data_IF_471106885297
#
_entry.id   IF_471106885297
#
_cell.length_a   1.000
_cell.length_b   1.000
_cell.length_c   1.000
_cell.angle_alpha   90.00
_cell.angle_beta   90.00
_cell.angle_gamma   90.00
#
_symmetry.space_group_name_H-M   'P 1'
#
loop_
_entity.id
_entity.type
_entity.pdbx_description
1 polymer ?
#
# COMPACT_ATOMS: atom_id res chain seq x y z
N UNK A 1 -63.10 30.65 25.27
CA UNK A 1 -64.67 29.77 25.11
C UNK A 1 -64.35 28.62 24.38
N UNK A 2 -64.79 27.47 24.96
CA UNK A 2 -65.36 25.94 25.04
C UNK A 2 -64.50 25.17 24.37
N UNK A 3 -63.84 24.43 24.64
CA UNK A 3 -63.99 23.02 25.08
C UNK A 3 -64.39 22.02 24.21
N UNK A 4 -63.95 20.52 24.59
CA UNK A 4 -64.36 19.34 24.44
C UNK A 4 -63.33 18.79 23.38
N UNK A 5 -62.73 17.91 24.26
CA UNK A 5 -62.92 16.36 25.31
C UNK A 5 -63.47 15.25 24.77
N UNK A 6 -62.80 14.64 24.09
CA UNK A 6 -63.15 13.04 24.07
C UNK A 6 -61.88 11.96 23.66
N UNK A 7 -62.06 11.07 24.74
CA UNK A 7 -61.09 9.93 24.53
C UNK A 7 -62.41 8.32 24.45
N UNK A 8 -62.25 7.09 24.94
CA UNK A 8 -61.13 6.28 23.86
C UNK A 8 -62.23 5.23 22.79
N UNK A 9 -61.39 4.12 22.44
CA UNK A 9 -61.69 2.93 22.49
C UNK A 9 -61.08 2.24 21.90
N UNK A 10 -60.55 1.23 22.39
CA UNK A 10 -59.71 0.17 22.59
C UNK A 10 -60.15 -1.25 21.64
N UNK A 11 -59.70 -1.88 21.06
CA UNK A 11 -60.23 -3.26 20.46
C UNK A 11 -58.63 -3.89 20.61
N UNK A 12 -58.26 -4.55 20.69
CA UNK A 12 -57.21 -5.98 20.78
C UNK A 12 -57.89 -6.71 19.88
N UNK A 13 -57.29 -7.52 19.02
CA UNK A 13 -56.99 -8.50 18.37
C UNK A 13 -56.01 -9.75 18.90
N UNK A 14 -56.26 -10.82 18.95
CA UNK A 14 -54.93 -11.96 19.30
C UNK A 14 -54.71 -12.60 18.36
N UNK A 15 -53.57 -12.74 17.71
CA UNK A 15 -53.53 -14.09 17.03
C UNK A 15 -53.14 -15.02 17.75
N UNK A 16 -53.75 -16.14 17.80
CA UNK A 16 -53.57 -17.38 18.11
C UNK A 16 -52.34 -18.10 17.23
N UNK A 17 -51.32 -18.61 18.17
CA UNK A 17 -50.48 -19.55 17.78
C UNK A 17 -51.08 -20.92 18.31
N UNK A 18 -50.56 -21.78 17.43
CA UNK A 18 -50.82 -23.02 17.46
C UNK A 18 -49.97 -23.91 17.97
N UNK A 19 -49.70 -24.55 19.22
CA UNK A 19 -48.95 -25.16 19.72
C UNK A 19 -48.48 -26.65 18.88
N UNK A 20 -46.94 -27.24 18.53
CA UNK A 20 -47.10 -28.25 18.34
C UNK A 20 -45.82 -28.77 19.21
N UNK A 21 -46.06 -29.18 20.09
CA UNK A 21 -45.17 -29.94 21.03
C UNK A 21 -45.32 -31.75 20.48
N UNK A 22 -45.09 -32.17 20.10
CA UNK A 22 -44.37 -33.23 20.56
C UNK A 22 -43.47 -34.32 19.62
N UNK A 23 -42.74 -35.04 20.43
CA UNK A 23 -41.58 -36.16 20.42
C UNK A 23 -41.01 -36.39 19.39
N UNK A 24 -39.77 -36.43 19.46
CA UNK A 24 -38.38 -36.81 18.64
C UNK A 24 -37.64 -37.06 19.50
N UNK A 25 -37.18 -38.43 19.81
CA UNK A 25 -36.43 -38.95 20.86
C UNK A 25 -35.00 -38.29 20.64
N UNK A 26 -34.12 -38.21 21.62
CA UNK A 26 -32.76 -37.86 22.07
C UNK A 26 -31.99 -38.85 21.60
N UNK A 27 -31.03 -39.04 20.74
CA UNK A 27 -29.84 -40.16 19.99
C UNK A 27 -28.98 -39.05 20.46
N UNK A 28 -28.18 -39.96 21.60
CA UNK A 28 -26.39 -39.08 22.20
C UNK A 28 -25.66 -38.81 20.99
N UNK A 29 -25.72 -37.70 20.77
CA UNK A 29 -24.33 -36.91 20.16
C UNK A 29 -23.48 -36.86 20.41
N UNK A 30 -22.66 -38.10 21.40
CA UNK A 30 -21.19 -38.42 21.79
C UNK A 30 -21.03 -39.94 21.55
N UNK A 31 -21.32 -40.11 20.17
CA UNK A 31 -20.44 -41.40 19.18
C UNK A 31 -20.05 -40.73 18.36
N UNK A 32 -20.20 -39.90 17.88
CA UNK A 32 -19.36 -39.06 16.45
C UNK A 32 -18.44 -38.18 16.24
N UNK A 33 -17.50 -37.90 17.89
CA UNK A 33 -16.75 -37.08 18.32
C UNK A 33 -15.46 -37.73 17.94
N UNK A 34 -15.39 -39.12 17.71
CA UNK A 34 -13.92 -39.88 18.17
C UNK A 34 -13.24 -40.27 16.73
N UNK A 35 -14.10 -39.87 16.06
CA UNK A 35 -13.29 -40.71 14.56
C UNK A 35 -12.17 -39.49 13.66
N UNK A 36 -12.57 -38.36 14.02
CA UNK A 36 -11.76 -37.17 13.39
C UNK A 36 -11.17 -36.15 14.13
N UNK A 37 -10.11 -37.17 15.09
CA UNK A 37 -8.83 -35.61 15.83
C UNK A 37 -7.46 -36.87 15.37
N UNK A 38 -7.37 -36.79 14.07
CA UNK A 38 -5.64 -37.03 13.92
C UNK A 38 -5.64 -36.63 12.16
N UNK A 39 -5.66 -35.52 11.83
CA UNK A 39 -5.09 -34.74 10.85
C UNK A 39 -5.42 -33.68 10.38
N UNK A 40 -5.52 -32.48 11.70
CA UNK A 40 -6.20 -30.61 11.48
C UNK A 40 -5.52 -30.15 12.22
N UNK A 41 -4.42 -30.46 13.08
CA UNK A 41 -3.73 -29.06 13.70
C UNK A 41 -2.11 -29.29 13.29
N UNK A 42 -2.23 -28.63 11.80
CA UNK A 42 -1.34 -27.89 11.66
C UNK A 42 -1.66 -26.64 10.34
N UNK A 43 -2.54 -25.62 10.55
CA UNK A 43 -2.75 -24.54 9.43
C UNK A 43 -3.94 -23.70 9.75
N UNK A 44 -3.30 -23.05 11.06
CA UNK A 44 -4.36 -21.71 11.95
C UNK A 44 -3.07 -21.13 12.57
N UNK A 45 -1.56 -20.93 12.44
CA UNK A 45 -0.79 -19.37 12.46
C UNK A 45 0.28 -19.07 11.71
N UNK A 46 -0.57 -18.70 10.56
CA UNK A 46 0.09 -18.37 9.23
C UNK A 46 -0.01 -17.03 9.59
N UNK A 47 1.08 -16.28 9.85
CA UNK A 47 0.45 -14.59 9.63
C UNK A 47 0.94 -14.32 7.87
N UNK A 48 0.62 -13.16 7.84
CA UNK A 48 0.86 -12.70 6.34
C UNK A 48 2.13 -12.56 5.93
N UNK A 49 3.36 -13.82 6.16
CA UNK A 49 3.75 -14.37 5.06
C UNK A 49 3.60 -14.05 3.89
N UNK A 50 4.55 -13.04 3.18
CA UNK A 50 4.32 -13.18 1.52
C UNK A 50 4.69 -14.58 1.05
N UNK A 51 3.68 -15.38 0.51
CA UNK A 51 4.10 -16.76 0.10
C UNK A 51 5.08 -16.61 -1.00
N UNK A 52 6.45 -16.64 -0.85
CA UNK A 52 7.59 -16.54 -1.85
C UNK A 52 7.41 -16.51 -3.32
N UNK A 53 7.12 -15.61 -3.91
CA UNK A 53 7.67 -15.04 -5.52
C UNK A 53 8.87 -16.44 -6.02
N UNK A 54 8.40 -18.13 -6.61
CA UNK A 54 8.93 -18.40 -7.00
C UNK A 54 9.83 -18.06 -7.74
N UNK A 55 11.32 -18.07 -7.36
CA UNK A 55 12.42 -18.23 -8.23
C UNK A 55 13.06 -17.02 -9.29
N UNK A 56 13.23 -15.89 -9.00
CA UNK A 56 13.29 -15.12 -9.30
C UNK A 56 15.25 -15.01 -8.89
N UNK A 57 15.59 -15.21 -9.72
CA UNK A 57 17.35 -15.13 -9.51
C UNK A 57 17.61 -13.47 -9.20
N UNK A 58 18.38 -12.83 -8.00
CA UNK A 58 18.13 -11.64 -7.77
C UNK A 58 20.01 -11.56 -8.12
N UNK A 59 19.61 -10.34 -9.54
CA UNK A 59 21.41 -10.52 -9.98
C UNK A 59 21.48 -9.18 -8.87
N UNK A 60 22.63 -9.47 -7.68
CA UNK A 60 23.10 -8.66 -6.98
C UNK A 60 24.21 -7.58 -7.31
N UNK A 61 24.46 -8.02 -8.35
CA UNK A 61 25.52 -7.10 -9.21
C UNK A 61 24.94 -5.81 -9.78
N UNK A 62 23.91 -6.11 -10.23
CA UNK A 62 23.12 -5.00 -9.97
C UNK A 62 22.96 -3.50 -9.26
N UNK A 63 23.12 -3.73 -8.06
CA UNK A 63 23.39 -2.65 -6.99
C UNK A 63 24.31 -2.54 -6.76
N UNK A 64 24.52 -1.28 -6.01
CA UNK A 64 26.21 -0.74 -5.47
C UNK A 64 26.49 -1.25 -4.49
N UNK A 65 27.60 -1.63 -4.26
CA UNK A 65 28.33 -2.26 -2.75
C UNK A 65 27.77 -2.53 -1.61
N UNK A 66 27.54 -0.76 -1.79
CA UNK A 66 26.79 -0.45 -0.32
C UNK A 66 25.21 0.13 -0.60
N UNK A 67 23.80 -1.37 -0.81
CA UNK A 67 22.84 -0.96 -1.08
C UNK A 67 22.06 0.15 -0.01
N UNK A 68 21.94 1.55 -0.72
CA UNK A 68 21.44 2.56 0.41
C UNK A 68 19.72 2.81 -0.15
N UNK A 69 19.19 2.85 1.13
CA UNK A 69 18.00 3.32 0.66
C UNK A 69 17.73 4.62 1.50
N UNK A 70 17.16 5.54 0.69
CA UNK A 70 16.68 6.88 1.24
C UNK A 70 15.58 6.60 1.84
N UNK A 71 15.37 7.65 2.96
CA UNK A 71 14.30 7.10 4.31
C UNK A 71 13.27 8.49 4.65
N UNK A 72 11.92 8.73 3.88
CA UNK A 72 11.57 9.69 4.61
C UNK A 72 10.33 9.77 4.97
N UNK A 73 10.48 10.20 6.56
CA UNK A 73 8.98 9.29 7.50
C UNK A 73 8.67 10.43 8.25
N UNK A 74 6.90 10.53 8.23
CA UNK A 74 6.53 11.22 9.11
C UNK A 74 5.96 10.19 10.48
N UNK A 75 6.85 8.72 11.06
CA UNK A 75 6.38 8.36 12.05
C UNK A 75 7.19 8.72 13.42
N UNK A 76 6.77 8.31 14.41
CA UNK A 76 7.70 8.73 15.57
C UNK A 76 9.08 7.96 15.81
N UNK A 77 10.16 8.63 16.13
CA UNK A 77 11.30 7.40 16.08
C UNK A 77 11.11 6.77 17.52
N UNK A 78 11.59 5.53 17.36
CA UNK A 78 11.70 4.53 18.91
C UNK A 78 13.30 4.87 19.50
N UNK A 79 13.72 5.02 20.61
CA UNK A 79 14.80 4.99 20.94
C UNK A 79 15.97 6.26 19.86
N UNK A 80 15.26 7.31 19.60
CA UNK A 80 15.64 8.02 18.94
C UNK A 80 16.02 7.81 17.40
N UNK A 81 15.51 6.57 17.29
CA UNK A 81 15.96 5.95 15.30
C UNK A 81 16.99 5.51 15.34
N UNK A 82 17.84 4.86 16.22
CA UNK A 82 19.05 3.90 16.46
C UNK A 82 19.06 2.52 16.50
N UNK A 83 17.97 2.17 16.94
CA UNK A 83 18.29 0.31 17.11
C UNK A 83 16.54 -0.17 16.74
N UNK A 84 16.51 -1.13 16.30
CA UNK A 84 15.31 -1.43 16.45
C UNK A 84 14.38 -1.78 17.05
N UNK A 85 13.16 -1.55 17.47
CA UNK A 85 12.28 -0.87 15.73
C UNK A 85 12.62 0.86 15.85
N UNK A 86 13.36 1.05 14.58
CA UNK A 86 13.50 2.47 14.72
C UNK A 86 12.74 3.40 14.81
N UNK A 87 11.29 3.41 13.70
CA UNK A 87 10.00 4.02 13.83
C UNK A 87 9.28 3.36 14.58
N UNK A 88 7.99 3.79 15.34
CA UNK A 88 6.57 3.16 15.47
C UNK A 88 5.79 3.59 14.40
N UNK A 89 4.60 3.18 15.31
CA UNK A 89 3.32 3.19 14.45
C UNK A 89 2.64 4.95 14.73
N UNK A 90 3.17 5.79 15.60
CA UNK A 90 2.26 7.20 16.29
C UNK A 90 2.77 8.54 15.30
N UNK A 91 2.03 9.15 15.03
CA UNK A 91 2.91 10.33 13.92
C UNK A 91 4.02 11.24 14.85
N UNK A 92 4.86 11.22 14.10
CA UNK A 92 5.61 12.77 14.33
C UNK A 92 5.70 13.79 14.44
N UNK A 93 6.16 14.59 15.43
CA UNK A 93 5.83 16.19 15.30
C UNK A 93 6.71 16.80 14.04
N UNK A 94 7.61 16.30 13.58
CA UNK A 94 8.58 16.79 12.49
C UNK A 94 8.68 15.10 11.60
N UNK A 95 9.14 15.47 9.87
CA UNK A 95 9.34 14.24 9.15
C UNK A 95 10.82 13.76 9.61
N UNK A 96 11.08 12.64 10.06
CA UNK A 96 12.75 12.35 10.09
C UNK A 96 13.10 12.10 8.52
N UNK A 97 14.16 12.56 8.06
CA UNK A 97 14.86 11.86 6.67
C UNK A 97 16.31 11.49 7.30
N UNK A 98 16.46 10.26 6.52
CA UNK A 98 17.57 9.42 6.89
C UNK A 98 17.97 8.42 5.65
N UNK A 99 18.95 7.69 6.07
CA UNK A 99 19.56 6.60 5.16
C UNK A 99 19.76 5.06 5.73
N UNK A 100 18.61 4.23 5.24
CA UNK A 100 18.96 3.05 5.68
C UNK A 100 19.72 1.66 4.91
N UNK A 101 20.97 1.27 5.60
CA UNK A 101 21.70 0.06 5.29
C UNK A 101 21.04 -0.78 5.19
N UNK A 102 20.92 -1.51 3.74
CA UNK A 102 20.44 -2.98 2.94
C UNK A 102 21.47 -3.86 3.17
N UNK A 103 21.06 -5.50 3.76
CA UNK A 103 21.98 -6.48 3.62
C UNK A 103 20.85 -7.00 2.22
N UNK A 104 21.86 -7.31 0.94
CA UNK A 104 21.32 -7.88 0.29
C UNK A 104 20.87 -9.54 0.53
N UNK A 105 20.15 -10.54 -0.53
CA UNK A 105 20.06 -11.65 0.05
C UNK A 105 21.17 -12.59 -0.29
N UNK A 106 22.22 -13.56 0.81
CA UNK A 106 23.13 -14.51 0.39
C UNK A 106 22.54 -15.62 -1.03
N UNK A 107 23.53 -14.78 -1.33
CA UNK A 107 23.27 -15.72 -2.97
C UNK A 107 23.74 -17.48 -2.56
N UNK A 108 24.73 -17.59 -1.24
CA UNK A 108 25.85 -18.73 -1.27
C UNK A 108 25.03 -19.63 -0.43
N UNK A 109 24.27 -19.10 0.35
CA UNK A 109 23.38 -20.59 1.31
C UNK A 109 21.95 -20.95 0.86
N UNK A 110 22.09 -22.00 0.36
CA UNK A 110 21.07 -22.59 -0.23
C UNK A 110 19.64 -21.99 0.20
N UNK A 111 19.04 -21.11 -0.57
CA UNK A 111 18.20 -20.81 -0.31
C UNK A 111 16.61 -21.45 0.05
N UNK A 112 16.67 -21.41 1.29
CA UNK A 112 15.28 -21.62 1.67
C UNK A 112 14.44 -20.66 1.04
N UNK A 113 14.69 -19.83 -0.27
CA UNK A 113 13.77 -18.45 -0.13
C UNK A 113 12.33 -18.91 -0.51
N UNK A 114 11.86 -19.77 -0.63
CA UNK A 114 10.59 -20.57 -0.67
C UNK A 114 9.60 -20.04 0.99
N UNK A 115 10.52 -20.34 1.64
CA UNK A 115 10.18 -19.92 3.48
C UNK A 115 10.83 -18.50 3.81
N UNK A 116 11.28 -17.03 2.68
CA UNK A 116 11.64 -16.10 3.13
C UNK A 116 12.59 -15.81 4.22
N UNK A 117 13.65 -17.12 4.08
CA UNK A 117 14.52 -17.10 4.46
C UNK A 117 15.96 -16.93 3.50
N UNK A 118 17.24 -15.40 3.71
CA UNK A 118 17.78 -15.26 2.97
C UNK A 118 17.32 -14.18 1.72
N UNK A 119 16.47 -13.51 2.29
CA UNK A 119 15.97 -12.43 2.04
C UNK A 119 16.39 -11.26 1.98
N UNK A 120 16.40 -9.74 1.73
CA UNK A 120 16.72 -8.23 1.84
C UNK A 120 16.44 -8.11 3.64
N UNK A 121 17.22 -7.41 3.87
CA UNK A 121 17.40 -7.19 5.51
C UNK A 121 18.01 -5.93 5.61
N UNK A 122 17.19 -5.35 6.66
CA UNK A 122 17.18 -3.73 6.76
C UNK A 122 18.53 -4.03 8.21
N UNK A 123 19.77 -3.38 7.91
CA UNK A 123 20.86 -3.53 8.57
C UNK A 123 21.10 -2.24 9.99
N UNK A 124 20.94 -1.04 9.49
CA UNK A 124 20.68 0.54 10.09
C UNK A 124 19.81 1.19 9.58
N UNK A 125 19.71 2.16 10.15
CA UNK A 125 19.17 3.47 9.78
C UNK A 125 19.66 4.90 10.34
N UNK A 126 20.37 5.73 9.80
CA UNK A 126 21.19 6.36 9.90
C UNK A 126 20.27 7.71 10.11
N UNK A 127 19.70 8.68 10.70
CA UNK A 127 19.00 9.88 10.57
C UNK A 127 20.11 10.96 10.39
N UNK A 128 19.64 11.99 9.06
CA UNK A 128 20.22 12.70 8.40
C UNK A 128 19.89 13.86 8.93
N UNK A 129 20.78 14.40 9.81
CA UNK A 129 20.37 16.30 9.76
C UNK A 129 20.41 17.63 8.19
N UNK A 130 19.32 17.95 8.38
CA UNK A 130 19.16 18.38 6.54
C UNK A 130 18.34 18.03 5.91
N UNK A 131 17.61 18.59 4.67
CA UNK A 131 16.19 18.19 3.86
C UNK A 131 16.81 16.78 3.01
N UNK A 132 15.75 16.56 2.38
CA UNK A 132 15.71 15.70 1.47
C UNK A 132 16.78 16.01 0.21
N UNK A 133 16.48 17.03 0.07
CA UNK A 133 17.16 17.27 -1.01
C UNK A 133 18.76 17.34 -1.01
N UNK A 134 19.71 17.30 0.16
CA UNK A 134 20.64 17.47 0.86
C UNK A 134 21.24 15.90 0.55
N UNK A 135 19.87 14.97 0.95
CA UNK A 135 20.73 13.26 0.51
C UNK A 135 20.55 12.87 -0.81
N UNK A 136 19.92 13.40 -1.40
CA UNK A 136 19.89 13.28 -3.32
C UNK A 136 20.90 14.45 -3.42
N UNK A 137 21.43 14.89 -3.19
CA UNK A 137 22.98 15.92 -3.84
C UNK A 137 23.94 15.09 -3.96
N UNK A 138 24.16 13.66 -3.81
CA UNK A 138 25.13 13.21 -3.30
C UNK A 138 25.14 12.05 -4.29
N UNK A 139 24.17 11.96 -4.78
CA UNK A 139 23.95 10.31 -5.82
C UNK A 139 23.87 10.72 -7.37
N UNK A 140 23.30 11.90 -7.35
CA UNK A 140 22.75 11.92 -8.94
C UNK A 140 21.50 11.22 -9.73
N UNK A 141 21.23 11.33 -10.82
CA UNK A 141 20.25 10.02 -11.55
C UNK A 141 19.05 10.52 -11.26
N UNK A 142 17.88 9.60 -11.37
CA UNK A 142 16.88 9.52 -11.89
C UNK A 142 16.45 8.94 -9.74
N UNK A 143 15.17 9.13 -9.34
CA UNK A 143 14.87 9.06 -7.96
C UNK A 143 13.45 7.82 -8.06
N UNK A 144 13.15 6.83 -7.36
CA UNK A 144 12.24 6.08 -7.72
C UNK A 144 12.07 6.32 -5.85
N UNK A 145 10.57 6.82 -5.96
CA UNK A 145 9.90 6.61 -4.40
C UNK A 145 9.24 6.01 -4.38
N UNK A 146 9.00 5.24 -3.14
CA UNK A 146 7.91 3.97 -2.59
C UNK A 146 7.13 4.31 -1.88
N UNK A 147 5.87 4.36 -1.30
CA UNK A 147 4.59 4.74 -0.91
C UNK A 147 3.99 3.58 -0.65
N UNK A 148 3.96 3.08 0.99
CA UNK A 148 3.44 1.95 1.57
C UNK A 148 1.96 1.92 1.56
N UNK A 149 1.52 1.29 1.67
CA UNK A 149 -0.20 0.61 2.14
C UNK A 149 -0.37 0.66 3.49
N UNK A 150 -1.71 -0.02 3.72
CA UNK A 150 -2.05 -0.26 4.98
C UNK A 150 -1.33 -1.77 5.67
N UNK A 151 -1.55 -1.16 6.88
CA UNK A 151 -1.01 -2.23 7.69
C UNK A 151 0.86 -3.00 7.61
N UNK A 152 1.93 -1.81 7.64
CA UNK A 152 3.12 -1.71 7.04
C UNK A 152 3.21 -1.26 8.67
N UNK A 153 4.73 -2.20 8.54
CA UNK A 153 5.39 -1.50 9.70
C UNK A 153 6.86 -0.74 8.90
N UNK A 154 7.87 0.15 9.37
CA UNK A 154 8.75 0.97 8.90
C UNK A 154 9.56 0.01 8.06
N UNK A 155 10.01 -1.44 9.06
CA UNK A 155 10.79 -2.41 8.39
C UNK A 155 10.20 -2.94 7.03
N UNK A 156 8.60 -3.60 7.26
CA UNK A 156 8.14 -3.72 6.09
C UNK A 156 8.30 -3.22 4.83
N UNK A 157 7.73 -1.57 5.13
CA UNK A 157 7.81 -0.72 4.09
C UNK A 157 9.27 -0.21 3.49
N UNK A 158 10.20 -0.32 3.82
CA UNK A 158 11.89 -0.49 3.33
C UNK A 158 12.39 -1.38 2.54
N UNK A 159 11.80 -2.98 3.44
CA UNK A 159 12.07 -3.68 2.37
C UNK A 159 11.35 -4.06 1.07
N UNK A 160 10.16 -3.85 1.35
CA UNK A 160 9.18 -3.80 0.07
C UNK A 160 10.01 -2.95 -0.83
N UNK A 161 10.58 -1.11 -0.90
CA UNK A 161 10.78 -0.61 -1.60
C UNK A 161 12.18 -1.06 -2.43
N UNK A 162 13.26 -1.95 -1.41
CA UNK A 162 14.15 -2.80 -1.60
C UNK A 162 14.27 -3.50 -3.18
N UNK A 163 12.90 -4.59 -2.52
CA UNK A 163 12.61 -5.52 -3.02
C UNK A 163 11.68 -4.71 -4.61
N UNK A 164 11.03 -3.77 -4.60
CA UNK A 164 10.42 -2.84 -5.66
C UNK A 164 11.96 -2.86 -6.63
N UNK A 165 12.66 -1.79 -6.35
CA UNK A 165 14.08 -1.16 -6.83
C UNK A 165 14.73 -2.34 -7.45
N UNK A 166 14.63 -3.98 -7.09
CA UNK A 166 15.68 -4.83 -7.46
C UNK A 166 14.94 -5.31 -8.19
N UNK A 167 13.72 -5.85 -8.06
CA UNK A 167 12.50 -6.43 -8.87
C UNK A 167 12.33 -5.83 -10.26
N UNK A 168 12.09 -4.49 -10.52
CA UNK A 168 12.20 -3.86 -11.72
C UNK A 168 13.78 -3.32 -12.23
N UNK A 169 15.13 -3.66 -11.42
CA UNK A 169 16.37 -4.02 -11.71
C UNK A 169 16.39 -2.24 -12.29
N UNK A 170 16.25 -0.94 -10.75
CA UNK A 170 16.01 0.16 -10.90
C UNK A 170 17.64 0.69 -10.80
N UNK A 171 17.93 1.79 -11.59
CA UNK A 171 19.54 1.89 -11.20
C UNK A 171 19.49 3.29 -10.65
N UNK A 172 18.81 4.42 -10.68
CA UNK A 172 18.77 5.43 -9.33
C UNK A 172 18.44 5.77 -8.37
N UNK A 173 18.56 6.78 -7.60
CA UNK A 173 18.33 6.40 -6.21
C UNK A 173 16.67 6.09 -5.67
N UNK A 174 16.86 4.83 -4.78
CA UNK A 174 15.46 4.74 -4.31
C UNK A 174 15.57 5.15 -2.75
N UNK A 175 14.15 5.72 -2.42
CA UNK A 175 13.57 6.72 -1.21
C UNK A 175 12.13 5.99 -1.18
N UNK A 176 11.94 5.62 0.23
CA UNK A 176 10.72 5.15 1.14
C UNK A 176 10.32 6.36 1.57
N UNK A 177 8.77 6.91 1.75
CA UNK A 177 7.85 7.31 2.16
C UNK A 177 7.27 6.47 2.91
N UNK A 178 7.67 6.63 4.43
CA UNK A 178 6.70 5.66 5.15
C UNK A 178 6.17 7.07 6.24
N UNK A 179 4.53 6.70 6.44
CA UNK A 179 3.49 7.23 6.84
C UNK A 179 3.16 6.02 7.83
N UNK A 180 2.66 6.68 9.68
CA UNK A 180 2.36 6.26 10.43
C UNK A 180 1.18 5.20 10.22
N UNK A 181 1.55 3.92 9.89
CA UNK A 181 0.23 2.72 9.94
C UNK A 181 0.76 1.53 11.68
N UNK A 182 0.06 1.49 12.17
CA UNK A 182 0.07 0.82 13.47
C UNK A 182 0.02 -0.79 12.96
N UNK A 183 -0.41 -1.40 11.24
CA UNK A 183 0.12 -2.89 11.18
C UNK A 183 -1.46 -3.53 11.85
N UNK A 184 -1.99 -3.30 12.55
CA UNK A 184 -3.11 -4.14 12.94
C UNK A 184 -4.40 -4.08 11.70
N UNK A 185 -5.35 -4.76 11.55
CA UNK A 185 -6.18 -5.10 11.11
C UNK A 185 -7.73 -4.56 11.49
N UNK A 186 -7.62 -3.89 12.62
CA UNK A 186 -8.99 -3.11 12.88
C UNK A 186 -8.24 -1.67 13.30
N UNK A 187 -7.33 -1.47 12.82
CA UNK A 187 -6.38 0.04 12.49
C UNK A 187 -6.67 0.77 11.42
N UNK A 188 -7.74 0.16 9.64
CA UNK A 188 -7.41 1.14 9.02
C UNK A 188 -8.07 2.39 8.97
N UNK A 189 -9.25 2.41 9.81
CA UNK A 189 -9.57 3.80 10.22
C UNK A 189 -8.11 4.77 10.29
N UNK A 190 -7.42 4.55 11.90
CA UNK A 190 -6.40 5.34 11.86
C UNK A 190 -5.26 5.30 10.98
N UNK A 191 -5.24 4.37 10.32
CA UNK A 191 -4.09 4.36 9.29
C UNK A 191 -4.09 5.26 7.96
N UNK A 192 -5.54 5.32 7.82
CA UNK A 192 -6.22 6.29 6.82
C UNK A 192 -5.90 7.68 7.13
N UNK A 193 -6.52 8.25 8.00
CA UNK A 193 -5.92 9.39 8.81
C UNK A 193 -4.68 10.01 9.23
N UNK A 194 -3.65 8.74 8.80
CA UNK A 194 -2.05 8.96 9.24
C UNK A 194 -2.10 8.71 8.15
N UNK A 195 -2.66 8.25 6.69
CA UNK A 195 -2.01 8.52 5.35
C UNK A 195 -2.28 10.23 5.38
N UNK A 196 -3.67 10.52 5.42
CA UNK A 196 -4.20 11.81 4.76
C UNK A 196 -3.55 13.02 6.05
N UNK A 197 -2.75 13.14 7.14
CA UNK A 197 -1.82 13.37 7.65
C UNK A 197 -0.87 13.74 7.54
N UNK A 198 0.06 12.87 6.88
CA UNK A 198 1.12 12.92 5.91
C UNK A 198 0.95 13.30 4.64
N UNK A 199 -0.02 14.00 4.06
CA UNK A 199 0.52 14.18 2.73
C UNK A 199 0.93 15.56 2.50
N UNK A 200 1.31 16.22 3.43
CA UNK A 200 1.65 17.92 3.24
C UNK A 200 2.93 17.64 3.55
N UNK A 201 3.46 16.75 4.67
CA UNK A 201 4.94 16.20 4.70
C UNK A 201 5.23 15.51 2.97
N UNK A 202 4.53 14.55 2.42
CA UNK A 202 4.97 13.86 1.21
C UNK A 202 4.79 15.03 -0.18
N UNK A 203 4.48 15.81 0.35
CA UNK A 203 4.00 17.02 -0.73
C UNK A 203 5.45 17.84 -1.12
N UNK A 204 5.95 18.32 0.26
CA UNK A 204 7.64 18.92 0.66
C UNK A 204 8.38 18.21 0.24
N UNK A 205 8.47 16.47 0.44
CA UNK A 205 9.75 15.70 -0.50
C UNK A 205 9.19 16.09 -1.69
N UNK A 206 8.08 15.80 -2.29
CA UNK A 206 8.12 15.74 -3.78
C UNK A 206 8.58 17.04 -4.33
N UNK A 207 8.15 18.33 -3.42
CA UNK A 207 9.11 19.64 -4.14
C UNK A 207 10.26 19.39 -3.97
N UNK A 208 11.16 19.21 -2.95
CA UNK A 208 12.31 18.85 -2.78
C UNK A 208 13.18 17.94 -3.88
N UNK A 209 12.59 17.20 -4.45
CA UNK A 209 13.20 16.11 -5.33
C UNK A 209 12.84 16.66 -6.26
N UNK A 210 12.07 17.27 -6.87
CA UNK A 210 11.87 17.99 -8.30
C UNK A 210 12.72 19.08 -8.49
N UNK A 211 13.06 19.45 -7.42
CA UNK A 211 13.45 20.78 -7.50
C UNK A 211 15.25 20.52 -7.11
N UNK A 212 15.73 19.45 -6.44
CA UNK A 212 16.74 18.88 -5.78
C UNK A 212 18.20 19.46 -7.59
N UNK A 213 19.32 20.13 -7.16
CA UNK A 213 20.38 19.77 -8.16
C UNK A 213 20.58 18.69 -8.70
N UNK A 214 20.81 18.70 -9.69
CA UNK A 214 21.15 17.25 -9.90
C UNK A 214 20.29 15.97 -10.26
N UNK A 215 19.40 15.85 -9.63
CA UNK A 215 17.91 14.99 -9.63
C UNK A 215 17.86 14.75 -10.74
N UNK A 216 17.44 13.31 -11.41
CA UNK A 216 16.71 12.70 -12.60
C UNK A 216 15.21 13.33 -12.57
N UNK A 217 14.60 12.39 -13.15
CA UNK A 217 13.15 12.07 -13.23
C UNK A 217 12.82 11.34 -12.02
N UNK A 218 11.87 11.82 -11.33
CA UNK A 218 10.67 11.63 -10.10
C UNK A 218 9.92 10.41 -10.01
N UNK A 219 9.96 9.20 -10.27
CA UNK A 219 9.33 7.93 -10.65
C UNK A 219 8.66 7.56 -9.01
N UNK A 220 7.30 7.53 -8.84
CA UNK A 220 6.30 7.42 -7.78
C UNK A 220 6.09 5.65 -8.03
N UNK A 221 5.93 4.86 -7.00
CA UNK A 221 5.29 4.01 -7.11
C UNK A 221 4.40 3.67 -5.17
N UNK A 222 3.35 3.92 -5.60
CA UNK A 222 2.19 4.18 -4.21
C UNK A 222 1.63 2.92 -4.40
N UNK A 223 1.42 1.93 -3.28
CA UNK A 223 0.18 0.67 -3.21
C UNK A 223 -0.87 1.03 -2.00
N UNK A 224 -1.77 0.46 -2.65
CA UNK A 224 -3.10 0.35 -1.86
C UNK A 224 -3.47 1.70 -0.90
N UNK A 225 -3.53 1.84 0.59
CA UNK A 225 -3.99 3.58 0.90
C UNK A 225 -2.61 4.08 0.77
N UNK A 226 -1.60 4.11 0.33
CA UNK A 226 -0.52 4.60 0.13
C UNK A 226 -0.92 5.87 -0.82
N UNK A 227 -1.68 5.11 -1.96
CA UNK A 227 -2.13 5.89 -3.45
C UNK A 227 -2.90 7.32 -3.21
N UNK A 228 -3.55 6.85 -2.25
CA UNK A 228 -4.47 8.07 -1.97
C UNK A 228 -3.48 9.19 -1.01
N UNK A 229 -2.93 8.54 -0.28
CA UNK A 229 -1.79 9.75 0.03
C UNK A 229 -1.06 10.45 -1.13
N UNK A 230 -0.80 9.55 -2.18
CA UNK A 230 -0.04 10.20 -3.14
C UNK A 230 -0.59 10.66 -3.93
N UNK A 231 -2.31 10.48 -4.04
CA UNK A 231 -2.82 11.44 -5.23
C UNK A 231 -2.95 13.15 -4.80
N UNK A 232 -3.43 12.38 -3.84
CA UNK A 232 -3.61 14.66 -2.66
C UNK A 232 -2.26 15.23 -2.86
N UNK A 233 -1.18 14.73 -2.43
CA UNK A 233 0.26 15.16 -2.57
C UNK A 233 0.49 15.43 -3.57
N UNK A 234 0.38 14.91 -4.99
CA UNK A 234 0.48 15.35 -6.38
C UNK A 234 -0.45 16.26 -6.75
N UNK A 235 -1.92 16.50 -5.94
CA UNK A 235 -2.88 17.52 -6.27
C UNK A 235 -1.96 18.83 -5.48
N UNK A 236 -1.75 18.72 -4.34
CA UNK A 236 -1.05 20.12 -3.83
C UNK A 236 0.31 20.21 -4.78
N UNK A 237 1.11 20.02 -5.03
CA UNK A 237 2.58 19.72 -5.54
C UNK A 237 1.68 20.40 -7.01
N UNK A 238 0.99 20.33 -7.61
CA UNK A 238 0.88 20.80 -8.74
C UNK A 238 -0.17 21.98 -8.85
N UNK A 239 -0.98 22.28 -7.72
CA UNK A 239 -1.82 23.27 -7.54
C UNK A 239 -0.71 24.76 -6.67
N UNK A 240 0.46 24.47 -6.51
CA UNK A 240 1.87 24.95 -6.28
C UNK A 240 2.31 25.27 -7.44
N UNK A 241 2.72 24.65 -8.04
CA UNK A 241 4.16 24.66 -8.95
C UNK A 241 3.84 24.33 -10.73
N UNK A 242 2.40 24.10 -10.85
CA UNK A 242 1.84 23.70 -11.83
C UNK A 242 2.74 22.94 -12.69
N UNK A 243 2.72 23.01 -14.36
CA UNK A 243 3.32 21.92 -15.40
C UNK A 243 4.68 22.10 -14.50
N UNK A 244 5.83 23.25 -14.49
CA UNK A 244 6.77 23.06 -13.85
C UNK A 244 7.30 21.98 -13.12
N UNK A 245 6.47 21.61 -12.18
CA UNK A 245 6.56 20.20 -11.35
C UNK A 245 6.28 18.73 -12.22
N UNK A 246 5.34 19.02 -13.10
CA UNK A 246 4.68 17.81 -13.87
C UNK A 246 5.94 17.68 -14.87
N UNK A 247 6.99 18.53 -15.46
CA UNK A 247 8.16 18.31 -15.94
C UNK A 247 9.53 17.03 -15.55
N UNK A 248 9.83 17.27 -14.08
CA UNK A 248 9.96 16.44 -13.39
C UNK A 248 9.83 15.07 -12.99
N UNK A 249 8.75 15.33 -12.64
CA UNK A 249 7.54 13.83 -12.39
C UNK A 249 8.00 12.54 -14.03
N UNK A 250 8.27 11.40 -13.67
CA UNK A 250 8.81 10.85 -14.77
C UNK A 250 7.53 9.49 -14.32
N UNK A 251 7.24 8.53 -14.29
CA UNK A 251 6.38 7.54 -14.21
C UNK A 251 5.56 7.78 -12.63
N UNK A 252 4.22 7.90 -12.76
CA UNK A 252 3.64 7.60 -11.24
C UNK A 252 2.40 5.95 -11.41
N UNK A 253 2.76 5.54 -10.83
CA UNK A 253 1.99 3.68 -10.66
C UNK A 253 1.42 3.90 -9.46
N UNK A 254 0.50 3.30 -9.48
CA UNK A 254 -0.58 3.31 -8.46
C UNK A 254 -1.22 1.98 -8.39
N UNK A 255 -0.58 0.90 -7.76
CA UNK A 255 -0.59 -0.45 -7.69
C UNK A 255 -1.59 -0.34 -6.21
N UNK A 256 -3.02 -1.25 -6.80
CA UNK A 256 -3.78 -1.64 -6.18
C UNK A 256 -4.57 -0.95 -5.47
N UNK A 257 -4.88 0.63 -5.58
CA UNK A 257 -5.44 1.69 -5.06
C UNK A 257 -6.73 1.80 -4.42
N UNK A 258 -6.68 1.63 -3.12
CA UNK A 258 -7.30 2.03 -2.20
C UNK A 258 -8.01 3.25 -2.24
N UNK A 259 -8.86 3.85 -3.36
CA UNK A 259 -9.07 5.25 -3.44
C UNK A 259 -10.61 5.23 -4.26
N UNK A 260 -11.29 5.83 -3.67
CA UNK A 260 -12.43 5.78 -4.23
C UNK A 260 -12.88 6.64 -5.49
N UNK A 261 -13.82 6.15 -6.32
CA UNK A 261 -13.93 6.29 -7.83
C UNK A 261 -14.27 7.54 -8.42
N UNK A 262 -14.61 7.98 -7.32
CA UNK A 262 -15.69 9.73 -7.76
C UNK A 262 -14.38 10.43 -7.09
N UNK A 263 -13.57 9.98 -5.87
CA UNK A 263 -12.55 10.98 -5.53
C UNK A 263 -11.17 11.16 -6.72
N UNK A 264 -11.02 9.60 -6.89
CA UNK A 264 -10.17 9.86 -7.94
C UNK A 264 -10.68 10.72 -9.13
N UNK A 265 -11.39 10.26 -10.05
CA UNK A 265 -11.72 11.29 -11.18
C UNK A 265 -12.08 12.77 -10.78
N UNK A 266 -12.40 13.28 -9.62
CA UNK A 266 -12.27 14.71 -9.22
C UNK A 266 -10.62 14.98 -9.17
N UNK A 267 -10.05 14.04 -8.64
CA UNK A 267 -8.23 14.76 -8.51
C UNK A 267 -7.76 14.55 -9.93
N UNK A 268 -7.96 13.67 -10.69
CA UNK A 268 -7.51 13.55 -11.85
C UNK A 268 -7.22 14.56 -12.74
N UNK A 269 -8.64 15.05 -12.93
CA UNK A 269 -9.23 16.45 -13.52
C UNK A 269 -8.29 17.72 -13.05
N UNK A 270 -8.01 17.74 -11.81
CA UNK A 270 -7.68 19.03 -11.11
C UNK A 270 -5.60 18.44 -11.63
N UNK A 271 -5.24 17.40 -11.60
CA UNK A 271 -4.09 17.71 -11.11
C UNK A 271 -3.61 17.94 -13.43
N UNK A 272 -4.38 17.95 -13.76
CA UNK A 272 -4.25 18.03 -15.54
C UNK A 272 -3.22 16.84 -16.36
N UNK A 273 -2.29 17.80 -16.90
CA UNK A 273 -1.15 16.57 -17.78
C UNK A 273 -0.71 15.61 -16.69
N UNK A 274 -0.35 15.99 -15.43
CA UNK A 274 0.04 15.34 -14.54
C UNK A 274 -0.55 13.75 -14.52
N UNK A 275 -1.90 14.12 -15.14
CA UNK A 275 -3.06 12.51 -14.47
C UNK A 275 -2.33 11.62 -16.01
N UNK A 276 -2.20 12.18 -16.92
CA UNK A 276 -1.22 11.61 -18.38
C UNK A 276 -0.27 10.24 -17.57
N UNK A 277 0.51 10.85 -17.11
CA UNK A 277 1.92 9.83 -16.49
C UNK A 277 1.49 8.86 -15.07
N UNK A 278 -0.18 8.86 -14.85
CA UNK A 278 -0.49 8.18 -14.03
C UNK A 278 -0.39 6.70 -14.94
N UNK A 279 -0.06 5.47 -13.94
CA UNK A 279 -0.40 4.11 -14.65
C UNK A 279 -1.11 3.44 -13.70
N UNK A 280 -2.29 2.65 -13.05
CA UNK A 280 -3.08 2.51 -12.00
C UNK A 280 -3.04 0.36 -12.46
N UNK A 281 -2.58 -0.10 -11.83
CA UNK A 281 -2.41 -1.86 -11.57
C UNK A 281 -3.76 -1.65 -10.75
N UNK A 282 -4.91 -2.53 -11.71
CA UNK A 282 -5.54 -2.75 -11.08
C UNK A 282 -6.58 -4.67 -11.38
N UNK A 283 -7.02 -4.97 -10.04
CA UNK A 283 -7.53 -6.49 -10.38
C UNK A 283 -8.96 -6.62 -9.08
N UNK A 284 -9.61 -6.80 -10.73
CA UNK A 284 -11.52 -7.09 -9.94
C UNK A 284 -11.29 -8.05 -9.18
N UNK A 285 -10.23 -9.00 -8.72
CA UNK A 285 -10.65 -9.70 -8.36
C UNK A 285 -9.45 -9.53 -6.87
N UNK A 286 -9.12 -8.39 -6.29
CA UNK A 286 -8.83 -7.89 -5.51
C UNK A 286 -9.84 -7.87 -4.03
N UNK A 287 -9.64 -8.89 -3.23
CA UNK A 287 -10.33 -8.85 -1.94
C UNK A 287 -9.94 -8.17 -1.20
N UNK A 288 -9.16 -7.69 -0.71
CA UNK A 288 -8.66 -6.74 0.49
C UNK A 288 -9.28 -5.73 0.03
N UNK A 289 -9.03 -5.20 -1.62
CA UNK A 289 -9.81 -3.93 -1.75
C UNK A 289 -11.50 -3.89 -1.92
N UNK A 290 -12.41 -5.68 -2.01
CA UNK A 290 -13.37 -5.45 -2.18
C UNK A 290 -13.75 -5.11 -0.46
N UNK A 291 -13.15 -5.95 0.35
CA UNK A 291 -13.57 -5.66 1.85
C UNK A 291 -13.29 -4.06 2.67
N UNK A 292 -12.24 -2.99 1.65
CA UNK A 292 -12.18 -1.84 1.78
C UNK A 292 -13.65 -0.50 1.35
N UNK A 293 -14.06 -1.41 0.23
CA UNK A 293 -15.01 -0.55 -0.28
C UNK A 293 -16.22 -0.95 0.57
N UNK A 294 -16.34 -2.13 1.24
CA UNK A 294 -17.32 -2.48 2.28
C UNK A 294 -17.22 -1.63 3.16
N UNK A 295 -16.22 -1.74 4.07
CA UNK A 295 -15.94 -0.50 5.21
C UNK A 295 -16.57 0.65 5.06
N UNK A 296 -16.21 1.20 3.60
CA UNK A 296 -16.47 2.58 3.26
C UNK A 296 -17.87 2.68 2.85
N UNK A 297 -19.27 1.92 2.99
CA UNK A 297 -20.27 2.58 2.57
C UNK A 297 -20.67 1.57 1.10
N UNK A 298 -19.99 0.56 0.62
CA UNK A 298 -19.96 0.12 -0.69
C UNK A 298 -19.89 0.79 -1.59
N UNK A 299 -18.96 1.49 -1.21
CA UNK A 299 -18.42 2.23 -2.85
C UNK A 299 -17.15 1.25 -3.28
N UNK A 300 -16.88 1.61 -5.17
CA UNK A 300 -15.70 0.73 -5.99
C UNK A 300 -14.18 1.43 -5.61
N UNK A 301 -13.58 0.65 -5.45
CA UNK A 301 -12.32 0.99 -5.06
C UNK A 301 -11.48 1.29 -6.89
N UNK A 302 -10.98 2.12 -7.05
CA UNK A 302 -9.88 2.08 -8.58
C UNK A 302 -8.86 1.20 -8.67
N UNK A 303 -8.76 0.32 -7.58
CA UNK A 303 -7.93 -1.12 -7.94
C UNK A 303 -8.85 -2.01 -8.31
N UNK A 304 -10.01 -2.14 -8.03
CA UNK A 304 -10.83 -2.92 -8.21
C UNK A 304 -12.04 -2.81 -9.58
N UNK A 305 -11.85 -1.07 -9.70
CA UNK A 305 -12.63 -0.78 -10.85
C UNK A 305 -12.23 -1.60 -12.34
N UNK A 306 -13.30 -1.57 -12.98
CA UNK A 306 -13.25 -1.78 -14.40
C UNK A 306 -12.37 -1.00 -15.29
N UNK A 307 -11.53 -1.52 -16.07
CA UNK A 307 -10.26 -1.00 -16.94
C UNK A 307 -10.84 0.13 -17.53
N UNK A 308 -12.37 0.37 -18.57
CA UNK A 308 -13.20 1.26 -18.99
C UNK A 308 -13.41 2.19 -18.35
N UNK A 309 -13.92 1.83 -16.90
CA UNK A 309 -13.83 3.27 -16.60
C UNK A 309 -12.82 4.25 -15.92
N UNK A 310 -11.43 4.08 -15.62
CA UNK A 310 -10.31 4.36 -15.29
C UNK A 310 -9.70 5.22 -16.66
N UNK A 311 -9.63 4.23 -17.11
CA UNK A 311 -9.18 4.85 -19.03
C UNK A 311 -9.77 5.98 -19.44
N UNK A 312 -11.34 5.70 -19.63
CA UNK A 312 -11.93 7.13 -19.93
C UNK A 312 -10.94 8.20 -19.03
N UNK A 313 -11.15 8.29 -18.13
CA UNK A 313 -9.92 9.71 -17.35
C UNK A 313 -9.08 9.99 -18.03
N UNK A 314 -8.29 9.24 -19.23
CA UNK A 314 -7.19 9.35 -19.69
C UNK A 314 -5.65 8.81 -18.85
N UNK A 315 -5.88 7.52 -18.20
CA UNK A 315 -5.31 7.25 -16.68
C UNK A 315 -5.09 5.59 -17.96
N UNK A 316 -3.77 5.60 -18.05
CA UNK A 316 -3.32 4.26 -18.31
C UNK A 316 -3.63 3.06 -17.20
N UNK A 317 -3.98 1.84 -17.80
CA UNK A 317 -4.78 0.91 -16.83
C UNK A 317 -4.06 -0.54 -17.14
N UNK A 318 -3.11 -0.96 -16.57
CA UNK A 318 -3.05 -2.61 -16.70
C UNK A 318 -3.46 -3.40 -15.60
N UNK A 319 -4.40 -4.79 -16.34
CA UNK A 319 -5.17 -5.54 -15.65
C UNK A 319 -4.70 -6.51 -15.39
N UNK A 320 -4.39 -6.58 -14.05
CA UNK A 320 -3.85 -7.59 -13.50
C UNK A 320 -5.00 -8.71 -12.83
N UNK A 321 -5.85 -8.55 -13.75
CA UNK A 321 -6.96 -9.50 -12.83
C UNK A 321 -6.28 -11.46 -13.57
N UNK A 322 -5.86 -11.75 -14.23
CA UNK A 322 -5.21 -13.07 -14.18
C UNK A 322 -3.53 -13.12 -13.75
N UNK A 323 -3.15 -12.38 -13.19
CA UNK A 323 -1.23 -12.36 -12.66
C UNK A 323 -1.35 -12.88 -11.93
N UNK A 324 -2.33 -13.39 -10.94
CA UNK A 324 -2.37 -14.00 -9.51
C UNK A 324 -3.01 -15.27 -9.41
N UNK A 325 -2.53 -16.37 -8.57
CA UNK A 325 -2.57 -17.50 -8.40
C UNK A 325 -2.74 -17.52 -6.72
N UNK A 326 -3.79 -16.47 -5.87
CA UNK A 326 -3.63 -16.48 -4.82
C UNK A 326 -5.04 -15.78 -3.91
N UNK A 327 -5.52 -15.80 -2.68
CA UNK A 327 -6.41 -15.37 -2.25
C UNK A 327 -6.62 -14.19 -1.86
N UNK A 328 -5.33 -13.69 -1.91
CA UNK A 328 -5.31 -12.04 -1.83
C UNK A 328 -4.40 -11.41 -3.13
N UNK A 329 -4.68 -10.86 -4.05
CA UNK A 329 -3.68 -10.40 -5.47
C UNK A 329 -4.00 -8.80 -5.18
N UNK A 330 -3.55 -8.80 -3.56
CA UNK A 330 -3.02 -7.27 -3.50
C UNK A 330 -1.82 -6.73 -3.30
N UNK A 331 -0.78 -7.47 -4.05
CA UNK A 331 0.59 -7.54 -3.41
C UNK A 331 1.31 -7.69 -5.36
N UNK A 332 0.14 -7.71 -6.04
CA UNK A 332 1.24 -8.23 -7.30
C UNK A 332 2.46 -7.78 -7.95
N UNK A 333 2.46 -6.18 -7.51
CA UNK A 333 3.51 -5.42 -7.78
C UNK A 333 4.76 -5.99 -7.21
N UNK A 334 4.90 -6.65 -5.55
CA UNK A 334 6.03 -6.85 -5.08
C UNK A 334 5.92 -8.99 -5.57
N UNK A 335 5.44 -9.34 -5.92
CA UNK A 335 5.11 -11.05 -6.36
C UNK A 335 5.43 -10.86 -7.86
N UNK A 336 4.49 -10.35 -8.57
CA UNK A 336 4.25 -11.28 -10.21
C UNK A 336 5.39 -10.18 -11.12
N UNK A 337 6.01 -10.94 -11.79
CA UNK A 337 7.32 -10.94 -12.58
C UNK A 337 7.07 -9.77 -13.82
N UNK A 338 5.47 -10.49 -14.41
CA UNK A 338 5.08 -9.25 -15.47
C UNK A 338 4.71 -8.08 -15.12
N UNK A 339 3.79 -7.98 -13.55
CA UNK A 339 3.48 -6.90 -13.14
C UNK A 339 4.74 -6.07 -13.21
N UNK A 340 5.64 -6.22 -12.60
CA UNK A 340 7.38 -5.86 -12.70
C UNK A 340 7.87 -5.17 -13.61
N UNK A 341 7.71 -5.87 -15.04
CA UNK A 341 8.02 -5.39 -16.38
C UNK A 341 7.47 -4.77 -16.36
N UNK A 342 6.19 -4.51 -16.56
CA UNK A 342 5.30 -3.23 -16.79
C UNK A 342 5.47 -2.00 -16.22
N UNK A 343 5.61 -2.05 -14.73
CA UNK A 343 6.13 -0.65 -13.74
C UNK A 343 7.58 -0.30 -14.24
N UNK A 344 8.05 -1.09 -14.82
CA UNK A 344 9.64 -1.22 -15.55
C UNK A 344 9.32 -0.49 -16.91
N UNK A 345 8.66 -0.41 -17.66
CA UNK A 345 8.54 0.16 -18.96
C UNK A 345 7.90 1.32 -18.80
N UNK A 346 7.24 1.11 -17.72
CA UNK A 346 6.28 2.90 -17.37
C UNK A 346 7.18 3.39 -16.97
N UNK A 347 8.52 3.52 -16.37
CA UNK A 347 9.22 4.16 -16.05
C UNK A 347 10.37 4.56 -17.46
N UNK A 348 10.58 3.48 -18.00
CA UNK A 348 11.45 3.60 -19.21
C UNK A 348 10.93 4.42 -20.37
N UNK A 349 9.58 4.25 -20.34
CA UNK A 349 8.92 5.04 -21.45
C UNK A 349 8.55 6.62 -21.21
N UNK A 350 8.99 7.03 -19.80
CA UNK A 350 9.08 8.33 -19.10
C UNK A 350 9.81 9.05 -19.30
N UNK A 351 11.11 8.05 -19.54
CA UNK A 351 12.53 8.76 -19.80
C UNK A 351 12.63 9.44 -21.04
N UNK A 352 11.88 8.97 -21.77
CA UNK A 352 12.03 9.54 -23.67
C UNK A 352 11.25 10.84 -23.85
#
# INVERSE_FOLDING_TARGET
MATGSAKPCSQRSGVIVPDLLQNETFTSRRALLRGIVSSASVLALGGCASLGATGARYDASSLTAEPTLLVATTRKPVNGGRTKPWFGPERATRMTVARAKLVPPDETRFSLAAAGIGDWRLDGVEPVSGEVSDLLAQGGGDVLIYVHGFKQTFETAALDAAHLADGIKFRGQTMVFSWPSKAGLFDYAYDRDSAMWSRDDFERVLQSVVTAPGAGRVHIVAHSMGTMLTLESLRQLYARSGDAATDKIGAVVFASPDIDMDVFSSAVVRIGPLGRKITVVAATNDRALALSGRLAGGVTRVGAAEKAAIERLGVRVIDASEAGWGIINHDLFLSNAEVRRVIRRSIDTSAA
#
